data_IF_465681794265
#
_entry.id   IF_465681794265
#
_cell.length_a   1.000
_cell.length_b   1.000
_cell.length_c   1.000
_cell.angle_alpha   90.00
_cell.angle_beta   90.00
_cell.angle_gamma   90.00
#
_symmetry.space_group_name_H-M   'P 1'
#
loop_
_entity.id
_entity.type
_entity.pdbx_description
1 polymer ?
#
# COMPACT_ATOMS: atom_id res chain seq x y z
N UNK A 1 -26.59 -8.47 -13.31
CA UNK A 1 -25.46 -7.86 -12.08
C UNK A 1 -24.36 -7.87 -12.48
N UNK A 2 -23.72 -6.30 -12.40
CA UNK A 2 -22.41 -6.34 -13.04
C UNK A 2 -20.85 -7.10 -12.06
N UNK A 3 -20.54 -8.06 -13.36
CA UNK A 3 -18.65 -8.70 -12.38
C UNK A 3 -18.09 -7.37 -12.22
N UNK A 4 -17.62 -7.15 -10.98
CA UNK A 4 -16.39 -6.71 -10.81
C UNK A 4 -14.95 -7.49 -11.22
N UNK A 5 -14.89 -6.60 -12.58
CA UNK A 5 -13.72 -7.36 -13.33
C UNK A 5 -12.39 -6.62 -12.79
N UNK A 6 -12.26 -6.80 -11.38
CA UNK A 6 -10.95 -6.31 -10.87
C UNK A 6 -9.63 -6.34 -12.11
N UNK A 7 -9.08 -5.74 -12.92
CA UNK A 7 -8.10 -5.85 -13.51
C UNK A 7 -6.76 -7.02 -13.32
N UNK A 8 -6.69 -7.70 -13.93
CA UNK A 8 -5.71 -8.92 -13.78
C UNK A 8 -4.25 -8.18 -14.18
N UNK A 9 -4.16 -6.91 -13.33
CA UNK A 9 -2.30 -7.25 -13.21
C UNK A 9 -2.04 -8.18 -12.07
N UNK A 10 -0.58 -8.14 -12.30
CA UNK A 10 -0.51 -9.34 -11.07
C UNK A 10 -0.44 -8.03 -9.90
N UNK A 11 -1.34 -7.60 -9.45
CA UNK A 11 -2.08 -6.46 -9.03
C UNK A 11 -2.66 -7.23 -7.21
N UNK A 12 -2.37 -8.47 -6.72
CA UNK A 12 -2.65 -9.26 -5.54
C UNK A 12 -1.15 -8.67 -4.45
N UNK A 13 -0.46 -8.52 -5.10
CA UNK A 13 1.03 -8.37 -4.94
C UNK A 13 1.07 -6.70 -4.12
N UNK A 14 1.00 -6.27 -5.10
CA UNK A 14 0.61 -4.41 -5.31
C UNK A 14 -0.54 -3.78 -4.79
N UNK A 15 -1.76 -4.46 -4.44
CA UNK A 15 -2.70 -4.34 -3.50
C UNK A 15 -2.69 -4.45 -2.37
N UNK A 16 -1.97 -5.29 -1.71
CA UNK A 16 -1.52 -6.01 -0.60
C UNK A 16 -0.59 -5.35 -0.06
N UNK A 17 0.91 -4.61 -0.51
CA UNK A 17 1.57 -3.60 -0.24
C UNK A 17 1.28 -2.09 0.13
N UNK A 18 0.13 -1.92 -1.11
CA UNK A 18 -0.13 -0.43 -0.77
C UNK A 18 -1.27 0.09 0.28
N UNK A 19 -2.42 -1.15 0.68
CA UNK A 19 -3.00 -1.41 2.07
C UNK A 19 -1.85 -1.79 2.80
N UNK A 20 -1.02 -2.05 3.32
CA UNK A 20 -0.35 -2.32 4.64
C UNK A 20 0.67 -0.95 4.71
N UNK A 21 1.08 -0.33 3.62
CA UNK A 21 2.26 1.13 3.25
C UNK A 21 0.79 2.07 4.06
N UNK A 22 -0.59 2.15 3.18
CA UNK A 22 -1.19 3.15 3.56
C UNK A 22 -1.87 3.13 5.54
N UNK A 23 -2.01 1.70 6.02
CA UNK A 23 -2.21 1.70 6.94
C UNK A 23 -0.95 1.58 7.88
N UNK A 24 -0.06 1.60 7.87
CA UNK A 24 1.13 1.68 8.39
C UNK A 24 1.60 3.29 8.26
N UNK A 25 1.67 3.73 7.36
CA UNK A 25 2.01 5.15 7.18
C UNK A 25 1.07 6.52 7.92
N UNK A 26 -0.60 5.89 7.68
CA UNK A 26 -1.54 6.89 8.83
C UNK A 26 -1.24 6.52 9.97
N UNK A 27 -1.12 5.32 10.55
CA UNK A 27 -0.48 5.24 11.81
C UNK A 27 0.31 5.75 12.52
N UNK A 28 1.73 5.84 12.31
CA UNK A 28 2.69 6.53 12.16
C UNK A 28 2.86 7.40 12.02
N UNK A 29 1.94 8.16 10.86
CA UNK A 29 1.97 9.82 10.64
C UNK A 29 1.15 10.55 12.18
N UNK A 30 -0.12 10.10 12.43
CA UNK A 30 -0.83 10.28 13.71
C UNK A 30 0.24 10.43 14.93
N UNK A 31 0.84 8.93 14.76
CA UNK A 31 1.62 9.26 15.98
C UNK A 31 2.61 10.08 16.37
N UNK A 32 3.54 10.77 15.32
CA UNK A 32 4.36 11.59 15.43
C UNK A 32 3.35 13.17 14.87
N UNK A 33 2.32 12.80 14.76
CA UNK A 33 1.87 14.54 14.53
C UNK A 33 2.22 15.16 13.20
N UNK A 34 2.40 14.14 12.40
CA UNK A 34 2.66 14.53 11.05
C UNK A 34 2.55 13.52 9.91
N UNK A 35 1.37 13.39 9.45
CA UNK A 35 1.15 12.98 8.17
C UNK A 35 1.85 12.75 6.74
N UNK A 36 2.51 14.05 6.64
CA UNK A 36 3.03 14.36 5.42
C UNK A 36 4.17 13.10 5.56
N UNK A 37 4.91 12.87 6.69
CA UNK A 37 6.10 12.01 7.19
C UNK A 37 5.63 11.13 7.15
N UNK A 38 4.28 9.98 7.72
CA UNK A 38 4.15 9.02 7.75
C UNK A 38 3.37 8.39 6.76
N UNK A 39 2.62 9.37 5.79
CA UNK A 39 2.17 8.73 4.62
C UNK A 39 3.68 8.45 3.58
N UNK A 40 4.49 9.76 3.59
CA UNK A 40 5.91 8.97 2.65
C UNK A 40 6.63 7.92 3.32
N UNK A 41 6.80 7.29 4.33
CA UNK A 41 7.31 6.00 4.78
C UNK A 41 6.29 5.05 4.43
N UNK A 42 5.17 4.87 4.45
CA UNK A 42 4.09 4.21 4.76
C UNK A 42 3.84 3.87 3.25
N UNK A 43 3.95 4.62 2.55
CA UNK A 43 3.47 4.34 0.86
C UNK A 43 5.10 3.99 0.48
N UNK A 44 5.63 4.67 0.51
CA UNK A 44 7.11 3.82 0.11
C UNK A 44 8.19 2.53 0.34
N UNK A 45 7.33 2.33 1.63
CA UNK A 45 7.26 0.68 2.37
C UNK A 45 6.87 -0.15 1.40
N UNK A 46 5.03 0.43 1.75
CA UNK A 46 3.65 -0.41 0.77
C UNK A 46 4.73 -0.83 -0.62
N UNK A 47 4.79 0.32 -1.15
CA UNK A 47 5.46 -0.33 -3.14
C UNK A 47 6.33 -0.59 -2.92
N UNK A 48 7.01 -0.73 -2.00
CA UNK A 48 8.23 -1.75 -2.23
C UNK A 48 7.95 -3.11 -2.16
N UNK A 49 6.91 -3.07 -1.14
CA UNK A 49 6.35 -4.67 -0.64
C UNK A 49 5.94 -5.25 -1.75
N UNK A 50 4.88 -4.08 -2.18
CA UNK A 50 3.91 -4.64 -3.19
C UNK A 50 4.92 -5.18 -4.59
N UNK A 51 5.77 -4.59 -5.24
CA UNK A 51 6.99 -4.69 -5.87
C UNK A 51 7.32 -6.08 -5.77
N UNK A 52 7.69 -6.38 -4.26
CA UNK A 52 8.25 -7.40 -4.05
C UNK A 52 7.53 -8.82 -3.96
N UNK A 53 6.36 -8.82 -4.34
CA UNK A 53 5.09 -9.50 -3.45
C UNK A 53 4.69 -9.72 -5.05
N UNK A 54 4.60 -8.24 -6.58
CA UNK A 54 4.34 -8.69 -7.73
C UNK A 54 5.24 -9.66 -8.56
N UNK A 55 7.12 -9.64 -8.36
CA UNK A 55 7.82 -10.25 -8.94
C UNK A 55 7.42 -11.69 -8.13
N UNK A 56 6.62 -12.39 -7.49
CA UNK A 56 7.54 -13.85 -6.71
C UNK A 56 5.76 -14.83 -7.52
#
# INVERSE_FOLDING_TARGET
MGETREDEVNSKGMGVGIAIGAALGVGIGVAMDDLAVGVAIGMGTGVAIGAGLSRR
#
